data_IF_172053088295
#
_entry.id   IF_172053088295
#
_cell.length_a   1.000
_cell.length_b   1.000
_cell.length_c   1.000
_cell.angle_alpha   90.00
_cell.angle_beta   90.00
_cell.angle_gamma   90.00
#
_symmetry.space_group_name_H-M   'P 1'
#
loop_
_entity.id
_entity.type
_entity.pdbx_description
1 polymer ?
#
# COMPACT_ATOMS: atom_id res chain seq x y z
N UNK A 1 -38.40 -9.91 -8.67
CA UNK A 1 -38.17 -10.72 -7.45
C UNK A 1 -36.51 -10.53 -7.74
N UNK A 2 -35.79 -9.92 -7.16
CA UNK A 2 -34.10 -9.37 -7.04
C UNK A 2 -33.43 -10.56 -5.83
N UNK A 3 -32.94 -11.61 -6.12
CA UNK A 3 -32.04 -12.15 -4.94
C UNK A 3 -31.13 -11.65 -5.02
N UNK A 4 -30.89 -10.90 -4.16
CA UNK A 4 -28.91 -10.57 -3.61
C UNK A 4 -28.77 -11.56 -3.23
N UNK A 5 -27.47 -11.87 -3.69
CA UNK A 5 -25.84 -12.82 -3.33
C UNK A 5 -25.37 -11.84 -2.39
N UNK A 6 -25.52 -12.32 -1.09
CA UNK A 6 -24.00 -12.06 -0.30
C UNK A 6 -23.10 -13.09 -0.33
N UNK A 7 -22.21 -12.74 -0.77
CA UNK A 7 -20.28 -13.53 -1.04
C UNK A 7 -19.74 -13.38 0.23
N UNK A 8 -20.25 -14.39 0.96
CA UNK A 8 -19.08 -15.04 2.01
C UNK A 8 -18.35 -15.43 2.18
N UNK A 9 -17.31 -15.18 2.42
CA UNK A 9 -15.82 -15.04 2.37
C UNK A 9 -15.51 -16.01 3.44
N UNK A 10 -15.75 -17.70 3.21
CA UNK A 10 -15.54 -18.34 4.40
C UNK A 10 -14.37 -18.86 4.12
N UNK A 11 -13.50 -18.72 5.53
CA UNK A 11 -12.29 -19.37 5.60
C UNK A 11 -12.98 -20.56 6.43
N UNK A 12 -12.11 -21.46 5.97
CA UNK A 12 -12.46 -23.36 6.24
C UNK A 12 -10.97 -23.26 6.86
N UNK A 13 -11.04 -23.15 8.08
CA UNK A 13 -9.86 -23.76 8.74
C UNK A 13 -9.70 -25.35 8.63
N UNK A 14 -8.98 -26.04 8.39
CA UNK A 14 -8.57 -27.24 8.69
C UNK A 14 -8.19 -27.66 9.96
N UNK A 15 -8.63 -28.08 11.08
CA UNK A 15 -8.50 -28.63 12.21
C UNK A 15 -7.89 -29.87 11.84
N UNK A 16 -6.67 -30.19 12.00
CA UNK A 16 -5.52 -31.22 12.67
C UNK A 16 -4.51 -31.10 13.59
N UNK A 17 -4.99 -31.18 14.53
CA UNK A 17 -3.66 -31.49 16.08
C UNK A 17 -2.93 -30.21 16.39
N UNK A 18 -2.67 -29.14 17.63
CA UNK A 18 -2.41 -28.69 18.07
C UNK A 18 -2.30 -26.99 17.91
N UNK A 19 -3.74 -26.46 18.34
CA UNK A 19 -4.25 -25.30 18.42
C UNK A 19 -2.51 -24.57 19.88
N UNK A 20 -2.09 -23.99 19.63
CA UNK A 20 -0.94 -23.34 20.60
C UNK A 20 -0.90 -22.01 19.53
N UNK A 21 -1.26 -21.69 18.89
CA UNK A 21 -0.73 -19.96 18.42
C UNK A 21 -1.66 -18.97 19.16
N UNK A 22 -1.00 -18.44 19.64
CA UNK A 22 -1.75 -17.23 20.38
C UNK A 22 -2.21 -15.61 19.88
N UNK A 23 -1.47 -15.44 18.71
CA UNK A 23 -1.46 -14.30 17.81
C UNK A 23 -1.34 -14.28 16.50
N UNK A 24 -2.32 -14.72 15.51
CA UNK A 24 -1.38 -15.08 14.53
C UNK A 24 -1.17 -13.91 13.66
N UNK A 25 -0.92 -14.48 12.41
CA UNK A 25 -0.04 -13.87 11.62
C UNK A 25 -0.22 -12.82 10.87
N UNK A 26 -0.57 -11.24 10.55
CA UNK A 26 -1.59 -10.16 9.97
C UNK A 26 -0.61 -9.47 9.37
N UNK A 27 -1.01 -9.11 8.32
CA UNK A 27 -0.38 -8.25 6.85
C UNK A 27 -0.26 -6.73 7.56
N UNK A 28 1.15 -5.76 7.29
CA UNK A 28 1.43 -4.82 7.85
C UNK A 28 0.65 -3.64 7.85
N UNK A 29 -0.10 -3.57 6.23
CA UNK A 29 -1.33 -3.07 6.12
C UNK A 29 -2.96 -3.92 5.97
N UNK A 30 -3.89 -2.65 6.02
CA UNK A 30 -5.16 -3.52 6.09
C UNK A 30 -5.64 -4.06 4.92
N UNK A 31 -6.85 -4.69 4.58
CA UNK A 31 -7.61 -5.01 3.22
C UNK A 31 -7.03 -4.06 2.50
N UNK A 32 -7.92 -2.41 2.69
CA UNK A 32 -8.05 -1.69 1.54
C UNK A 32 -6.44 -1.43 1.03
N UNK A 33 -5.55 -1.36 2.16
CA UNK A 33 -4.27 -0.60 1.72
C UNK A 33 -4.05 -1.77 0.55
N UNK A 34 -3.97 -2.99 0.86
CA UNK A 34 -3.64 -3.96 0.47
C UNK A 34 -4.19 -4.11 -1.15
N UNK A 35 -5.79 -3.83 -1.03
CA UNK A 35 -6.08 -3.51 -2.35
C UNK A 35 -5.03 -2.51 -3.61
N UNK A 36 -5.22 -1.23 -2.55
CA UNK A 36 -4.71 0.04 -3.77
C UNK A 36 -2.96 -0.63 -3.68
N UNK A 37 -2.54 -1.51 -2.92
CA UNK A 37 -1.58 -1.56 -3.36
C UNK A 37 -1.18 -2.42 -4.74
N UNK A 38 -2.23 -3.32 -4.79
CA UNK A 38 -2.26 -4.25 -6.04
C UNK A 38 -2.71 -3.73 -7.21
N UNK A 39 -3.90 -2.67 -7.14
CA UNK A 39 -4.42 -2.15 -7.98
C UNK A 39 -3.32 -0.72 -8.81
N UNK A 40 -2.18 -0.24 -7.72
CA UNK A 40 -1.17 0.53 -8.38
C UNK A 40 0.40 -0.79 -8.96
N UNK A 41 0.13 -1.79 -7.87
CA UNK A 41 1.54 -2.44 -8.30
C UNK A 41 1.00 -3.41 -9.78
N UNK A 42 -0.16 -4.05 -9.88
CA UNK A 42 -0.75 -4.94 -10.85
C UNK A 42 0.49 -4.54 -12.40
N UNK A 43 0.73 -5.50 -12.73
CA UNK A 43 1.11 -5.56 -14.22
C UNK A 43 0.62 -6.98 -15.18
N UNK A 44 -0.77 -6.91 -15.42
CA UNK A 44 -1.45 -8.30 -16.36
C UNK A 44 -0.16 -8.43 -17.42
N UNK A 45 -0.06 -10.23 -17.32
CA UNK A 45 0.90 -10.43 -18.49
C UNK A 45 0.48 -9.83 -19.83
N UNK A 46 0.90 -9.03 -20.77
CA UNK A 46 0.80 -9.11 -22.30
C UNK A 46 -0.65 -10.22 -22.79
N UNK A 47 0.26 -11.77 -22.96
CA UNK A 47 -0.31 -12.64 -23.66
C UNK A 47 -2.02 -12.97 -22.99
N UNK A 48 -1.44 -12.73 -21.32
CA UNK A 48 -3.29 -13.10 -20.67
C UNK A 48 -4.10 -11.90 -21.30
N UNK A 49 -3.74 -10.99 -20.83
CA UNK A 49 -4.75 -9.93 -21.40
C UNK A 49 -5.39 -9.68 -22.85
N UNK A 50 -4.42 -10.00 -23.42
CA UNK A 50 -4.98 -9.75 -25.36
C UNK A 50 -6.17 -11.47 -24.93
N UNK A 51 -5.83 -12.18 -24.81
CA UNK A 51 -6.60 -13.36 -24.43
C UNK A 51 -7.91 -13.12 -23.56
N UNK A 52 -8.10 -12.20 -22.92
CA UNK A 52 -8.99 -11.47 -21.74
C UNK A 52 -8.84 -13.02 -20.70
N UNK A 53 -8.03 -13.64 -20.68
CA UNK A 53 -7.98 -14.29 -19.46
C UNK A 53 -7.94 -13.76 -18.01
N UNK A 54 -9.03 -13.93 -17.47
CA UNK A 54 -9.68 -13.74 -16.25
C UNK A 54 -9.44 -14.87 -15.64
N UNK A 55 -9.32 -14.36 -13.79
CA UNK A 55 -8.83 -15.79 -12.97
C UNK A 55 -8.50 -15.42 -11.49
N UNK A 56 -8.54 -16.49 -10.73
CA UNK A 56 -7.93 -16.61 -9.30
C UNK A 56 -6.89 -17.60 -9.51
N UNK A 57 -5.78 -16.53 -8.74
CA UNK A 57 -4.27 -17.09 -8.41
C UNK A 57 -4.10 -17.50 -6.59
N UNK A 58 -4.42 -18.75 -6.47
CA UNK A 58 -4.17 -18.94 -4.59
C UNK A 58 -2.83 -19.33 -4.52
N UNK A 59 -2.22 -18.50 -4.14
CA UNK A 59 -0.87 -19.37 -3.24
C UNK A 59 -0.99 -19.69 -1.71
N UNK A 60 0.17 -20.59 -1.72
CA UNK A 60 0.70 -20.68 -0.69
C UNK A 60 1.91 -20.26 0.14
N UNK A 61 2.21 -19.44 1.42
CA UNK A 61 3.49 -19.04 1.36
C UNK A 61 4.08 -19.53 2.99
N UNK A 62 5.06 -19.58 3.46
CA UNK A 62 6.06 -19.48 4.88
C UNK A 62 5.93 -18.09 5.25
N UNK A 63 5.20 -17.58 5.98
CA UNK A 63 5.86 -16.29 6.90
C UNK A 63 6.67 -16.80 7.96
N UNK A 64 8.27 -16.26 7.66
CA UNK A 64 8.85 -16.30 8.56
C UNK A 64 9.13 -15.96 9.92
N UNK A 65 9.78 -15.78 10.80
CA UNK A 65 9.99 -15.39 12.43
C UNK A 65 10.10 -14.16 12.37
N UNK A 66 11.21 -13.20 11.26
CA UNK A 66 10.73 -11.60 10.61
C UNK A 66 9.42 -11.13 10.25
N UNK A 67 8.65 -11.97 9.41
CA UNK A 67 7.10 -11.41 9.25
C UNK A 67 7.80 -11.41 7.27
N UNK A 68 8.20 -12.09 6.93
CA UNK A 68 8.58 -12.47 5.20
C UNK A 68 7.87 -13.30 4.86
N UNK A 69 7.66 -13.43 4.15
CA UNK A 69 6.78 -14.55 2.57
C UNK A 69 7.92 -15.34 1.95
N UNK A 70 8.25 -16.26 2.55
CA UNK A 70 9.35 -17.20 1.80
C UNK A 70 8.71 -18.38 1.49
N UNK A 71 9.35 -19.68 0.78
CA UNK A 71 8.46 -20.88 0.21
C UNK A 71 7.03 -20.83 -0.54
N UNK A 72 7.11 -19.82 -1.26
CA UNK A 72 6.01 -19.28 -2.39
C UNK A 72 5.82 -20.31 -3.17
N UNK A 73 4.00 -20.89 -2.97
CA UNK A 73 3.96 -22.16 -3.97
C UNK A 73 2.61 -21.52 -4.95
N UNK A 74 2.70 -22.29 -5.37
CA UNK A 74 0.84 -21.88 -6.30
C UNK A 74 0.15 -23.46 -5.89
N UNK A 75 -1.09 -22.60 -5.25
CA UNK A 75 -1.83 -23.85 -4.96
C UNK A 75 -2.78 -23.90 -6.20
N UNK A 76 -3.32 -23.16 -7.24
CA UNK A 76 -4.36 -23.36 -8.44
C UNK A 76 -3.88 -21.40 -8.84
N UNK A 77 -3.98 -22.01 -10.21
CA UNK A 77 -4.52 -20.68 -11.44
C UNK A 77 -3.76 -21.25 -12.64
N UNK A 78 -4.65 -20.13 -13.52
CA UNK A 78 -5.17 -20.43 -14.42
C UNK A 78 -4.04 -20.24 -15.89
N UNK A 79 -2.83 -19.33 -15.73
CA UNK A 79 -1.79 -19.63 -16.64
C UNK A 79 -0.35 -19.08 -16.06
N UNK A 80 1.02 -19.59 -16.34
CA UNK A 80 2.31 -19.59 -15.70
C UNK A 80 2.02 -17.81 -15.91
N UNK A 81 1.65 -17.09 -16.80
CA UNK A 81 1.77 -15.52 -16.29
C UNK A 81 1.13 -14.86 -15.36
N UNK A 82 -0.13 -15.32 -15.10
CA UNK A 82 -0.68 -14.81 -14.08
C UNK A 82 -0.12 -15.80 -12.60
N UNK A 83 0.22 -17.06 -12.69
CA UNK A 83 1.24 -17.19 -11.66
C UNK A 83 2.40 -16.74 -11.13
N UNK A 84 3.58 -15.69 -12.10
CA UNK A 84 4.70 -15.33 -12.12
C UNK A 84 4.54 -13.95 -11.29
N UNK A 85 3.12 -13.36 -11.69
CA UNK A 85 2.68 -11.82 -11.78
C UNK A 85 1.99 -11.92 -10.25
N UNK A 86 1.37 -12.94 -9.55
CA UNK A 86 0.66 -13.48 -8.76
C UNK A 86 1.42 -13.53 -7.30
N UNK A 87 2.71 -14.14 -7.77
CA UNK A 87 3.86 -14.42 -6.42
C UNK A 87 5.22 -13.12 -6.67
N UNK A 88 5.01 -12.32 -7.84
CA UNK A 88 5.96 -10.95 -7.68
C UNK A 88 4.73 -10.35 -6.60
N UNK A 89 3.81 -10.05 -6.54
CA UNK A 89 2.83 -9.29 -5.99
C UNK A 89 2.81 -9.51 -4.70
N UNK A 90 2.54 -10.76 -3.88
CA UNK A 90 2.39 -11.36 -2.93
C UNK A 90 3.85 -11.30 -1.90
N UNK A 91 4.51 -11.50 -2.43
CA UNK A 91 6.55 -11.32 -1.61
C UNK A 91 6.39 -10.27 -1.51
N UNK A 92 6.12 -8.89 -2.30
CA UNK A 92 5.82 -7.46 -1.44
C UNK A 92 4.76 -7.37 -0.56
N UNK A 93 3.79 -8.34 -0.06
CA UNK A 93 3.58 -7.76 1.18
C UNK A 93 4.00 -8.81 2.35
N UNK A 94 4.02 -7.33 3.35
CA UNK A 94 4.70 -7.74 4.41
C UNK A 94 3.86 -8.18 5.82
N UNK A 95 4.53 -9.13 6.20
CA UNK A 95 3.60 -9.47 7.98
C UNK A 95 4.33 -9.26 8.96
N UNK A 96 3.07 -8.97 10.44
CA UNK A 96 3.54 -9.56 11.39
C UNK A 96 3.45 -11.08 11.46
N UNK A 97 4.61 -11.63 12.08
CA UNK A 97 4.85 -13.25 12.40
C UNK A 97 3.61 -13.70 13.73
N UNK A 98 3.83 -14.69 13.00
CA UNK A 98 2.36 -15.59 14.31
C UNK A 98 3.23 -15.88 15.77
N UNK A 99 2.70 -15.63 16.85
CA UNK A 99 3.34 -15.35 18.39
C UNK A 99 2.87 -17.00 18.83
N UNK A 100 3.80 -17.75 19.85
CA UNK A 100 3.51 -18.77 19.95
C UNK A 100 4.24 -19.01 21.58
N UNK A 101 3.58 -18.52 22.28
CA UNK A 101 4.36 -18.23 23.71
C UNK A 101 4.82 -17.25 23.85
N UNK A 102 4.56 -16.34 23.19
CA UNK A 102 5.33 -14.95 23.07
C UNK A 102 6.39 -15.12 22.00
N UNK A 103 6.77 -15.96 21.45
CA UNK A 103 7.65 -16.06 20.29
C UNK A 103 7.28 -15.86 19.07
N UNK A 104 7.85 -15.47 18.09
CA UNK A 104 7.80 -15.53 16.73
C UNK A 104 7.95 -16.95 16.23
N UNK A 105 7.12 -17.28 15.59
CA UNK A 105 7.18 -18.83 14.88
C UNK A 105 6.40 -18.86 12.96
N UNK A 106 7.14 -19.80 12.87
CA UNK A 106 6.79 -19.80 11.03
C UNK A 106 5.71 -20.43 10.97
N UNK A 107 4.67 -19.84 9.79
CA UNK A 107 3.49 -20.41 9.83
C UNK A 107 2.97 -20.34 8.24
N UNK A 108 2.61 -21.10 7.89
CA UNK A 108 2.35 -21.69 6.55
C UNK A 108 0.11 -20.70 5.90
N UNK A 109 0.79 -19.85 5.24
CA UNK A 109 -0.58 -18.61 5.31
C UNK A 109 -0.87 -18.96 3.59
N UNK A 110 -2.24 -19.13 3.16
CA UNK A 110 -2.60 -18.78 1.57
C UNK A 110 -3.24 -17.66 1.42
N UNK A 111 -2.71 -16.86 0.09
CA UNK A 111 -3.42 -15.90 -0.09
C UNK A 111 -3.81 -15.84 -1.52
N UNK A 112 -4.92 -15.31 -2.28
CA UNK A 112 -5.45 -14.95 -3.26
C UNK A 112 -5.58 -14.30 -3.87
N UNK A 113 -4.80 -14.29 -5.31
CA UNK A 113 -4.77 -12.79 -6.61
C UNK A 113 -6.16 -12.73 -6.76
N UNK A 114 -7.28 -11.84 -7.42
CA UNK A 114 -8.23 -11.80 -8.25
C UNK A 114 -7.44 -11.04 -9.72
N UNK A 115 -7.26 -12.02 -10.38
CA UNK A 115 -7.26 -11.38 -12.07
C UNK A 115 -8.82 -10.70 -13.08
N UNK A 116 -8.41 -9.94 -13.34
CA UNK A 116 -10.00 -9.05 -13.75
C UNK A 116 -9.81 -7.92 -14.92
N UNK A 117 -9.43 -8.49 -16.32
CA UNK A 117 -8.89 -7.57 -17.26
C UNK A 117 -9.89 -6.45 -17.43
N UNK A 118 -11.47 -6.30 -17.41
CA UNK A 118 -12.03 -5.18 -17.22
C UNK A 118 -11.37 -4.07 -15.62
N UNK A 119 -11.51 -4.73 -14.81
CA UNK A 119 -10.84 -3.65 -13.39
C UNK A 119 -9.55 -3.29 -13.88
N UNK A 120 -8.36 -4.41 -14.31
CA UNK A 120 -7.26 -3.84 -14.76
C UNK A 120 -7.15 -2.45 -15.74
N UNK A 121 -8.08 -3.10 -16.79
CA UNK A 121 -8.01 -2.04 -17.79
C UNK A 121 -8.88 -0.31 -17.20
N UNK A 122 -9.61 0.00 -16.20
CA UNK A 122 -10.04 0.68 -15.31
C UNK A 122 -8.93 1.19 -14.82
N UNK A 123 -7.85 0.45 -13.61
CA UNK A 123 -6.95 0.98 -12.78
C UNK A 123 -5.78 1.65 -13.66
N UNK A 124 -5.64 0.88 -15.05
CA UNK A 124 -4.61 1.87 -15.98
C UNK A 124 -5.21 2.64 -16.17
N UNK A 125 -6.07 2.87 -16.85
CA UNK A 125 -6.88 4.39 -17.31
C UNK A 125 -6.46 5.23 -16.08
N UNK A 126 -6.93 4.85 -14.79
CA UNK A 126 -6.83 5.98 -14.21
C UNK A 126 -5.70 6.14 -12.97
N UNK A 127 -4.55 5.27 -13.30
CA UNK A 127 -3.20 5.81 -12.92
C UNK A 127 -2.46 6.61 -14.03
N UNK A 128 -2.93 5.94 -15.25
CA UNK A 128 -2.07 6.43 -15.91
C UNK A 128 -0.90 5.60 -16.92
N UNK A 129 -0.52 4.31 -16.17
CA UNK A 129 0.39 3.66 -16.38
C UNK A 129 0.40 2.45 -16.98
N UNK A 130 0.41 1.02 -17.55
CA UNK A 130 0.42 -0.09 -17.77
C UNK A 130 1.51 -0.96 -16.57
N UNK A 131 2.71 -0.23 -17.54
CA UNK A 131 3.59 -1.13 -17.02
C UNK A 131 4.58 0.28 -16.15
N UNK A 132 5.63 -0.85 -15.51
CA UNK A 132 6.30 0.79 -14.43
C UNK A 132 7.18 1.00 -15.37
N UNK A 133 8.08 2.19 -15.55
CA UNK A 133 8.93 2.51 -16.79
C UNK A 133 9.80 3.33 -15.71
N UNK A 134 9.54 2.90 -14.80
CA UNK A 134 11.13 3.45 -14.28
C UNK A 134 12.43 2.91 -14.18
N UNK A 135 13.07 3.70 -15.01
CA UNK A 135 14.32 3.41 -15.72
C UNK A 135 15.04 2.20 -15.97
N UNK A 136 16.04 2.22 -16.75
CA UNK A 136 16.75 0.96 -17.26
C UNK A 136 18.05 0.60 -16.70
N UNK A 137 17.57 0.64 -15.40
CA UNK A 137 18.41 0.43 -14.21
C UNK A 137 17.80 -1.13 -13.67
N UNK A 138 18.57 -1.96 -13.76
CA UNK A 138 18.43 -3.54 -13.01
C UNK A 138 17.81 -3.27 -11.75
N UNK A 139 16.58 -3.65 -11.32
CA UNK A 139 15.97 -3.96 -9.93
C UNK A 139 16.97 -5.38 -9.10
N UNK A 140 16.91 -5.13 -7.87
CA UNK A 140 17.84 -5.76 -7.10
C UNK A 140 16.36 -7.32 -6.60
N UNK A 141 17.06 -8.22 -6.88
CA UNK A 141 16.20 -9.68 -7.04
C UNK A 141 16.37 -9.89 -5.63
N UNK A 142 17.10 -9.56 -4.78
CA UNK A 142 16.87 -9.97 -3.73
C UNK A 142 15.42 -9.28 -2.50
N UNK A 143 14.91 -9.59 -1.66
CA UNK A 143 14.12 -9.31 -0.74
C UNK A 143 14.28 -8.62 0.07
N UNK A 144 15.71 -7.94 0.32
CA UNK A 144 16.08 -7.28 0.95
C UNK A 144 15.34 -5.56 1.28
N UNK A 145 14.40 -5.25 2.26
CA UNK A 145 14.79 -3.74 2.63
C UNK A 145 15.69 -2.84 3.05
N UNK A 146 15.86 -1.39 2.80
CA UNK A 146 17.17 -1.14 3.07
C UNK A 146 16.82 -0.03 3.96
N UNK A 147 17.66 0.63 5.21
CA UNK A 147 17.36 2.06 5.45
C UNK A 147 18.25 2.91 4.52
N UNK A 148 17.67 3.95 4.54
CA UNK A 148 18.30 4.97 3.91
C UNK A 148 19.62 5.55 4.17
N UNK A 149 20.32 5.00 5.57
CA UNK A 149 22.00 5.20 5.24
C UNK A 149 22.79 4.32 4.96
N UNK A 150 21.67 2.94 3.90
CA UNK A 150 22.76 1.89 3.54
C UNK A 150 22.55 2.31 2.11
N UNK A 151 22.31 3.27 1.16
CA UNK A 151 21.93 3.71 -0.32
C UNK A 151 22.90 4.23 -1.03
N UNK A 152 23.57 4.17 -1.83
CA UNK A 152 23.94 5.48 -2.42
C UNK A 152 23.13 6.58 -2.76
N UNK A 153 21.52 5.91 -3.09
CA UNK A 153 20.75 7.44 -3.96
C UNK A 153 19.79 7.08 -3.10
N UNK A 154 19.47 8.00 -2.05
CA UNK A 154 18.05 7.74 -1.30
C UNK A 154 16.41 7.82 -2.36
N UNK A 155 15.52 6.96 -2.45
CA UNK A 155 14.09 7.37 -2.46
C UNK A 155 13.68 8.86 -3.12
N UNK A 156 13.21 9.56 -4.23
CA UNK A 156 12.79 10.67 -4.08
C UNK A 156 11.58 10.53 -4.50
N UNK A 157 10.45 11.44 -3.99
CA UNK A 157 9.29 11.86 -4.57
C UNK A 157 9.18 12.92 -5.69
N UNK A 158 8.18 11.76 -6.76
CA UNK A 158 8.49 13.45 -8.00
C UNK A 158 7.39 14.03 -7.47
N UNK A 159 7.62 15.30 -7.85
CA UNK A 159 6.93 16.49 -7.61
C UNK A 159 6.51 17.03 -8.71
N UNK A 160 5.27 17.31 -9.40
CA UNK A 160 4.85 18.51 -10.28
C UNK A 160 5.68 19.38 -10.03
N UNK A 161 5.84 20.33 -11.09
CA UNK A 161 6.31 22.00 -11.13
C UNK A 161 5.96 22.81 -10.43
N UNK A 162 4.94 22.73 -10.76
CA UNK A 162 3.75 23.71 -9.89
C UNK A 162 3.91 23.67 -7.83
N UNK A 163 4.58 22.63 -7.46
CA UNK A 163 4.71 22.50 -6.27
C UNK A 163 6.68 22.94 -6.17
N UNK A 164 6.84 22.98 -4.78
CA UNK A 164 7.88 23.84 -4.41
C UNK A 164 8.94 22.86 -3.98
N UNK A 165 8.27 21.91 -2.94
CA UNK A 165 8.80 20.71 -2.26
C UNK A 165 7.81 19.44 -1.90
N UNK A 166 7.96 18.63 -1.52
CA UNK A 166 7.20 17.95 -0.73
C UNK A 166 6.31 18.48 0.15
N UNK A 167 6.67 18.99 1.43
CA UNK A 167 5.88 19.26 2.09
C UNK A 167 4.98 21.06 1.62
N UNK A 168 5.33 21.58 0.56
CA UNK A 168 4.42 22.49 0.20
C UNK A 168 3.33 21.58 -0.76
N UNK A 169 3.67 20.28 -1.68
CA UNK A 169 2.55 19.11 -1.55
C UNK A 169 1.51 18.99 -0.90
N UNK A 170 2.31 18.42 0.51
CA UNK A 170 1.56 18.02 1.22
C UNK A 170 0.43 19.06 1.75
N UNK A 171 0.86 20.40 2.42
CA UNK A 171 0.11 21.40 2.19
C UNK A 171 -1.08 21.65 1.70
N UNK A 172 -0.67 21.59 0.14
CA UNK A 172 -1.98 21.55 -0.51
C UNK A 172 -2.60 20.94 -1.07
N UNK A 173 -2.28 19.57 -1.14
CA UNK A 173 -3.53 18.31 -1.21
C UNK A 173 -4.11 17.98 0.39
N UNK A 174 -3.34 18.81 1.48
CA UNK A 174 -4.51 18.47 3.01
C UNK A 174 -5.91 18.77 2.49
N UNK A 175 -6.65 17.65 2.95
CA UNK A 175 -8.08 18.08 3.28
C UNK A 175 -8.06 17.65 4.98
N UNK A 176 -8.19 18.63 5.55
CA UNK A 176 -8.52 18.56 7.01
C UNK A 176 -9.87 17.56 6.82
N UNK A 177 -10.24 16.28 7.62
CA UNK A 177 -11.29 15.92 8.19
C UNK A 177 -11.86 16.65 9.16
N UNK A 178 -13.37 16.97 8.45
CA UNK A 178 -14.19 17.73 8.84
C UNK A 178 -14.98 17.41 11.03
N UNK A 179 -14.42 15.77 10.88
CA UNK A 179 -14.53 15.30 11.87
C UNK A 179 -13.67 15.43 12.68
N UNK A 180 -12.32 15.94 12.60
CA UNK A 180 -11.19 16.09 13.69
C UNK A 180 -11.20 17.63 13.80
N UNK A 181 -11.66 18.53 12.57
CA UNK A 181 -11.78 19.87 12.66
C UNK A 181 -12.63 20.46 13.91
N UNK A 182 -14.14 19.97 13.57
CA UNK A 182 -15.04 20.20 14.57
C UNK A 182 -15.00 19.63 16.10
N UNK A 183 -14.44 18.91 16.32
CA UNK A 183 -13.59 18.23 16.92
C UNK A 183 -12.24 18.96 18.14
N UNK A 184 -11.56 19.87 16.99
CA UNK A 184 -10.04 20.52 17.88
C UNK A 184 -9.35 19.67 17.78
N UNK A 185 -9.46 18.44 17.36
CA UNK A 185 -7.97 17.57 17.30
C UNK A 185 -7.29 17.51 15.76
N UNK A 186 -6.00 18.22 16.56
CA UNK A 186 -4.47 18.72 16.23
C UNK A 186 -3.26 18.00 16.50
N UNK A 187 -2.50 17.61 15.29
CA UNK A 187 -0.91 17.23 15.72
C UNK A 187 -0.77 16.44 14.50
N UNK A 188 0.45 15.09 14.03
CA UNK A 188 0.93 14.86 13.31
C UNK A 188 1.10 13.50 13.03
N UNK A 189 0.38 13.38 12.13
CA UNK A 189 0.01 11.52 11.99
C UNK A 189 2.16 11.00 10.97
N UNK A 190 1.93 9.99 11.69
CA UNK A 190 3.49 9.61 11.50
C UNK A 190 3.10 8.14 10.68
N UNK A 191 3.55 7.85 9.24
CA UNK A 191 3.36 6.94 8.39
C UNK A 191 4.44 6.17 8.44
N UNK A 192 4.68 5.19 8.72
CA UNK A 192 5.85 4.04 7.99
C UNK A 192 4.96 3.10 6.86
N UNK A 193 6.76 2.93 5.77
CA UNK A 193 6.30 2.18 5.19
C UNK A 193 7.00 1.92 4.09
N UNK A 194 6.84 1.25 2.65
CA UNK A 194 8.20 0.48 1.49
C UNK A 194 8.07 0.95 0.44
N UNK A 195 9.07 1.47 0.01
CA UNK A 195 9.20 2.16 -1.10
C UNK A 195 9.66 1.32 -2.16
N UNK A 196 9.31 0.61 -2.64
CA UNK A 196 9.43 -0.82 -3.90
C UNK A 196 10.64 -0.25 -4.58
N UNK A 197 11.22 -1.18 -5.46
CA UNK A 197 12.26 -0.99 -6.32
C UNK A 197 11.72 -0.68 -8.12
N UNK A 198 10.12 -0.57 -7.90
CA UNK A 198 9.49 0.34 -9.23
C UNK A 198 8.91 1.58 -8.27
N UNK A 199 9.11 2.19 -7.27
CA UNK A 199 8.61 3.41 -6.60
C UNK A 199 7.18 2.98 -5.87
N UNK A 200 6.92 2.44 -6.22
CA UNK A 200 5.37 2.42 -5.39
C UNK A 200 5.05 1.68 -4.05
N UNK A 201 4.71 2.76 -3.22
CA UNK A 201 4.05 2.25 -2.01
C UNK A 201 3.58 0.92 -1.45
N UNK A 202 4.53 0.39 -0.68
CA UNK A 202 3.61 -0.90 -0.03
C UNK A 202 3.75 -0.86 1.42
N UNK A 203 2.82 -2.18 2.27
CA UNK A 203 3.21 -1.64 3.54
C UNK A 203 3.12 -1.15 4.30
N UNK A 204 2.34 0.31 4.22
CA UNK A 204 1.53 1.21 4.96
C UNK A 204 0.76 1.18 6.60
N UNK A 205 1.81 1.95 7.42
CA UNK A 205 1.22 1.64 8.67
C UNK A 205 1.40 2.75 9.45
N UNK A 206 0.25 2.92 10.00
CA UNK A 206 0.45 4.44 11.42
C UNK A 206 1.54 4.36 12.02
N UNK A 207 1.93 4.69 12.67
CA UNK A 207 2.98 4.41 13.79
C UNK A 207 2.90 5.52 14.55
N UNK A 208 2.29 7.03 14.59
CA UNK A 208 1.95 7.66 15.17
C UNK A 208 0.37 8.43 14.62
N UNK A 209 -0.58 7.99 15.38
CA UNK A 209 -2.14 8.35 14.97
C UNK A 209 -2.07 9.84 15.75
N UNK A 210 -3.21 10.18 14.90
CA UNK A 210 -3.73 11.87 15.58
C UNK A 210 -5.68 11.30 15.66
N UNK A 211 -5.73 10.19 14.96
CA UNK A 211 -7.78 9.66 15.21
C UNK A 211 -8.49 10.62 14.45
N UNK A 212 -9.52 11.08 14.13
CA UNK A 212 -10.80 12.01 13.57
C UNK A 212 -10.50 11.89 12.29
N UNK A 213 -9.81 10.81 11.17
CA UNK A 213 -9.60 10.70 10.26
C UNK A 213 -8.84 10.58 9.42
N UNK A 214 -8.29 11.62 10.64
CA UNK A 214 -6.25 12.29 10.00
C UNK A 214 -5.43 11.32 9.35
N UNK A 215 -5.56 9.93 9.73
CA UNK A 215 -5.08 9.04 9.62
C UNK A 215 -4.71 8.72 7.97
N UNK A 216 -6.38 8.20 7.65
CA UNK A 216 -6.95 8.50 6.37
C UNK A 216 -6.46 9.06 5.67
N UNK A 217 -6.21 10.64 5.77
CA UNK A 217 -5.83 11.47 5.28
C UNK A 217 -4.61 11.25 4.76
N UNK A 218 -3.97 11.41 5.92
CA UNK A 218 -2.14 11.09 5.65
C UNK A 218 -2.05 9.47 4.40
N UNK A 219 -2.50 8.86 4.74
CA UNK A 219 -2.71 7.53 3.98
C UNK A 219 -3.24 8.26 2.04
N UNK A 220 -3.86 8.93 2.30
CA UNK A 220 -4.41 9.40 1.13
C UNK A 220 -3.29 10.21 0.21
N UNK A 221 -2.52 10.91 0.93
CA UNK A 221 -1.14 12.50 0.57
C UNK A 221 -0.38 11.17 0.39
N UNK A 222 -0.20 10.25 0.56
CA UNK A 222 0.88 9.08 0.45
C UNK A 222 1.20 8.19 -0.47
N UNK A 223 -0.59 7.73 -0.68
CA UNK A 223 -0.65 6.89 -1.98
C UNK A 223 -0.55 8.06 -3.29
N UNK A 224 -0.56 9.05 -3.21
CA UNK A 224 -1.15 9.95 -4.38
C UNK A 224 0.42 10.45 -4.92
N UNK A 225 1.48 10.26 -3.97
CA UNK A 225 2.82 10.78 -4.48
C UNK A 225 3.74 9.30 -5.25
N UNK A 226 4.40 10.13 -6.16
CA UNK A 226 4.95 8.68 -7.28
C UNK A 226 6.45 8.78 -6.23
N UNK A 227 7.23 7.51 -6.48
CA UNK A 227 8.76 7.58 -6.17
C UNK A 227 9.84 6.99 -6.91
N UNK A 228 10.50 7.71 -6.83
CA UNK A 228 12.20 7.08 -7.17
C UNK A 228 12.60 6.60 -6.61
N UNK A 229 13.01 5.07 -6.90
CA UNK A 229 13.41 3.76 -6.18
C UNK A 229 14.46 4.57 -4.87
N UNK A 230 15.01 3.96 -3.95
CA UNK A 230 16.20 3.65 -3.83
C UNK A 230 16.87 3.28 -4.47
N UNK A 231 18.65 3.79 -4.56
CA UNK A 231 19.86 3.10 -5.37
C UNK A 231 20.76 2.46 -4.41
N UNK A 232 21.34 1.30 -4.68
CA UNK A 232 22.26 0.73 -4.26
C UNK A 232 22.95 -0.43 -4.91
N UNK A 233 24.42 0.02 -5.52
CA UNK A 233 25.29 -1.02 -6.28
C UNK A 233 24.91 -0.55 -7.48
N UNK A 234 24.17 0.17 -7.78
CA UNK A 234 23.80 0.30 -9.21
C UNK A 234 22.09 -0.08 -9.51
N UNK A 235 21.85 -0.47 -8.54
CA UNK A 235 20.18 -1.53 -8.33
C UNK A 235 19.37 -0.93 -8.05
N UNK A 236 18.10 -0.64 -8.08
CA UNK A 236 16.93 0.26 -7.70
C UNK A 236 16.90 -1.63 -6.55
N UNK A 237 16.53 -0.46 -5.59
CA UNK A 237 15.84 -1.34 -4.46
C UNK A 237 14.93 -0.97 -3.53
N UNK A 238 14.46 -1.77 -2.65
CA UNK A 238 13.22 -1.45 -1.47
C UNK A 238 14.29 -1.40 -0.64
N UNK A 239 12.88 0.27 -0.23
CA UNK A 239 13.86 1.17 1.07
C UNK A 239 12.21 1.45 1.93
N UNK A 240 13.09 1.02 3.55
CA UNK A 240 12.16 1.76 4.30
C UNK A 240 12.17 3.60 4.45
N UNK A 241 10.81 3.50 4.60
CA UNK A 241 10.63 5.49 4.63
C UNK A 241 9.37 5.71 5.27
N UNK A 242 9.64 7.04 5.74
CA UNK A 242 8.54 7.10 6.89
C UNK A 242 7.81 8.89 6.12
N UNK A 243 7.00 9.49 6.87
CA UNK A 243 6.11 11.02 6.36
C UNK A 243 5.42 11.04 7.03
N UNK A 244 5.69 12.04 7.64
CA UNK A 244 4.56 12.94 8.46
C UNK A 244 3.69 14.30 7.87
N UNK A 245 2.75 13.55 8.45
CA UNK A 245 1.39 14.87 7.96
C UNK A 245 0.76 15.34 8.90
N UNK A 246 1.47 16.71 9.14
CA UNK A 246 1.00 17.82 10.52
C UNK A 246 -0.51 18.53 9.89
N UNK A 247 -1.70 18.23 11.00
CA UNK A 247 -2.87 18.85 11.02
C UNK A 247 -2.84 19.78 11.91
N UNK A 248 -3.64 21.05 11.96
CA UNK A 248 -3.50 22.53 12.29
C UNK A 248 -4.56 23.04 12.28
N UNK A 249 -5.19 23.64 13.07
CA UNK A 249 -6.33 24.52 13.17
C UNK A 249 -5.46 25.49 13.25
N UNK A 250 -5.30 26.48 12.13
CA UNK A 250 -4.60 27.89 12.09
C UNK A 250 -6.15 28.69 12.27
N UNK A 251 -5.86 29.04 13.31
CA UNK A 251 -7.26 30.72 13.84
C UNK A 251 -6.99 31.29 12.41
N UNK A 252 -6.95 31.51 11.38
CA UNK A 252 -7.02 33.06 10.56
C UNK A 252 -7.32 32.18 9.01
N UNK A 253 -8.57 31.47 8.87
CA UNK A 253 -9.24 31.16 7.92
C UNK A 253 -10.35 31.12 8.27
N UNK A 254 -10.94 31.94 8.86
CA UNK A 254 -12.87 32.24 8.55
C UNK A 254 -12.05 33.31 7.52
N UNK A 255 -12.11 33.00 6.08
CA UNK A 255 -12.30 33.67 4.82
C UNK A 255 -13.88 33.08 4.34
N UNK A 256 -14.62 33.33 4.71
CA UNK A 256 -15.83 32.76 4.29
C UNK A 256 -17.41 32.90 4.65
N UNK A 257 -17.31 34.40 5.05
CA UNK A 257 -18.67 34.54 5.57
C UNK A 257 -19.35 36.29 4.50
N UNK A 258 -19.21 36.19 3.48
CA UNK A 258 -19.73 37.50 2.92
C UNK A 258 -20.67 38.11 3.63
N UNK A 259 -20.57 38.85 4.39
CA UNK A 259 -21.77 39.97 5.44
C UNK A 259 -21.99 41.54 4.36
N UNK A 260 -22.80 40.55 3.25
CA UNK A 260 -23.36 42.16 2.83
C UNK A 260 -24.04 42.62 4.07
N UNK A 261 -23.68 43.76 4.73
CA UNK A 261 -25.11 45.19 4.80
C UNK A 261 -23.85 46.15 5.47
N UNK A 262 -24.09 47.37 5.41
CA UNK A 262 -24.55 48.71 6.30
C UNK A 262 -23.51 49.04 6.58
N UNK A 263 -22.80 50.13 5.73
CA UNK A 263 -23.52 51.98 5.43
C UNK A 263 -22.03 52.52 5.25
N UNK A 264 -22.34 53.38 4.16
CA UNK A 264 -22.82 54.50 3.56
C UNK A 264 -21.80 55.29 4.49
N UNK A 265 -21.16 55.90 4.29
CA UNK A 265 -20.63 57.41 4.16
C UNK A 265 -18.78 56.85 3.45
#
# INVERSE_FOLDING_TARGET
MKRTFFLFLTFTYHIAGFSQIDVPPETLSNKQQIKKFLDAAMVYPKEDLAKRIDGKVKLSFTIDEEGYPVDVEIISGQTAGLNDEAVRLASRILWKPALKNGKAVKTVQTFTIDFNCSHYYRVVKERGYGEIEFYDIPFDKNKNIYNFADLDETPKPIIKKRFINLGHYIQEMLQYPESAFRAGIQGTVKLKFVIENDGIVSNIRVDKSVGGGCDNEAIRILQSIQWKPGIKNQLAIRSHASMDVTFQISSNKIQGIPNRQSTGL
#
